data_IF_505181546597
#
_entry.id   IF_505181546597
#
_cell.length_a   1.000
_cell.length_b   1.000
_cell.length_c   1.000
_cell.angle_alpha   90.00
_cell.angle_beta   90.00
_cell.angle_gamma   90.00
#
_symmetry.space_group_name_H-M   'P 1'
#
loop_
_entity.id
_entity.type
_entity.pdbx_description
1 polymer ?
#
# COMPACT_ATOMS: atom_id res chain seq x y z
N UNK A 1 57.40 25.61 38.04
CA UNK A 1 56.74 23.92 38.60
C UNK A 1 56.64 22.74 37.17
N UNK A 2 57.33 22.21 37.61
CA UNK A 2 57.68 20.79 36.38
C UNK A 2 58.33 19.76 37.56
N UNK A 3 57.79 18.52 37.23
CA UNK A 3 58.10 17.38 37.68
C UNK A 3 57.31 16.32 37.73
N UNK A 4 57.56 14.84 37.38
CA UNK A 4 57.99 14.20 36.68
C UNK A 4 57.69 12.76 37.28
N UNK A 5 57.50 12.36 35.73
CA UNK A 5 57.01 10.60 36.17
C UNK A 5 57.32 9.78 36.79
N UNK A 6 56.42 8.76 37.25
CA UNK A 6 56.64 7.39 37.77
C UNK A 6 55.42 6.29 36.64
N UNK A 7 56.02 5.13 36.48
CA UNK A 7 55.10 3.95 36.17
C UNK A 7 55.66 2.86 36.69
N UNK A 8 55.72 1.16 36.60
CA UNK A 8 54.61 0.67 36.63
C UNK A 8 54.48 -0.21 37.33
N UNK A 9 53.56 -1.21 37.83
CA UNK A 9 53.66 -2.65 37.47
C UNK A 9 52.05 -3.32 37.59
N UNK A 10 51.60 -4.74 38.04
CA UNK A 10 50.49 -5.20 37.57
C UNK A 10 49.98 -6.24 38.05
N UNK A 11 48.11 -6.41 38.28
CA UNK A 11 47.58 -7.36 38.78
C UNK A 11 46.18 -7.77 38.24
N UNK A 12 46.02 -9.00 37.47
CA UNK A 12 46.46 -10.64 37.15
C UNK A 12 45.18 -10.85 36.22
N UNK A 13 45.90 -11.73 35.70
CA UNK A 13 45.37 -13.05 34.04
C UNK A 13 44.15 -13.59 34.74
N UNK A 14 43.03 -13.50 34.89
CA UNK A 14 42.31 -14.52 35.15
C UNK A 14 42.48 -15.34 33.72
N UNK A 15 43.14 -16.71 34.06
CA UNK A 15 42.22 -18.21 33.25
C UNK A 15 41.32 -18.27 33.33
N UNK A 16 40.42 -18.38 32.16
CA UNK A 16 39.13 -19.83 31.98
C UNK A 16 39.58 -20.70 31.32
N UNK A 17 39.23 -21.87 31.33
CA UNK A 17 39.96 -23.07 30.95
C UNK A 17 39.08 -23.42 29.25
N UNK A 18 40.15 -23.53 28.57
CA UNK A 18 39.31 -24.67 27.45
C UNK A 18 38.65 -25.69 27.92
N UNK A 19 38.18 -26.07 27.86
CA UNK A 19 36.82 -27.02 28.14
C UNK A 19 36.56 -27.94 26.55
N UNK A 20 36.69 -29.19 26.14
CA UNK A 20 36.52 -29.67 24.76
C UNK A 20 35.25 -29.78 24.37
N UNK A 21 35.53 -30.00 22.76
CA UNK A 21 34.25 -30.41 21.73
C UNK A 21 32.86 -30.52 21.91
N UNK A 22 32.23 -30.30 21.75
CA UNK A 22 30.82 -30.45 21.63
C UNK A 22 30.35 -29.35 20.58
N UNK A 23 29.86 -29.83 19.41
CA UNK A 23 29.13 -29.48 18.09
C UNK A 23 27.79 -29.04 18.80
N UNK A 24 27.43 -27.73 18.71
CA UNK A 24 25.66 -27.84 18.90
C UNK A 24 25.08 -27.97 18.00
N UNK A 25 23.80 -28.70 18.57
CA UNK A 25 22.82 -29.47 17.90
C UNK A 25 22.76 -28.49 17.04
N UNK A 26 22.40 -29.01 15.64
CA UNK A 26 21.37 -28.07 14.83
C UNK A 26 20.37 -27.69 14.90
N UNK A 27 20.47 -26.03 14.83
CA UNK A 27 19.41 -25.06 14.98
C UNK A 27 18.18 -25.77 14.96
N UNK A 28 17.49 -26.02 16.02
CA UNK A 28 15.93 -26.19 15.89
C UNK A 28 15.07 -24.47 15.10
N UNK A 29 14.38 -25.44 14.32
CA UNK A 29 13.41 -24.17 13.54
C UNK A 29 12.90 -23.43 14.20
N UNK A 30 13.36 -21.71 14.16
CA UNK A 30 12.60 -20.69 14.87
C UNK A 30 11.44 -20.31 14.85
N UNK A 31 10.33 -20.43 15.74
CA UNK A 31 9.01 -20.58 15.54
C UNK A 31 8.16 -19.63 14.17
N UNK A 32 7.57 -19.98 13.43
CA UNK A 32 7.03 -19.09 12.83
C UNK A 32 5.66 -18.68 13.45
N UNK A 33 5.54 -17.42 13.55
CA UNK A 33 4.62 -16.50 13.10
C UNK A 33 3.15 -16.15 14.98
N UNK A 34 3.87 -15.33 15.61
CA UNK A 34 3.30 -14.51 16.42
C UNK A 34 1.87 -13.77 16.11
N UNK A 35 1.30 -13.99 15.25
CA UNK A 35 -0.16 -13.87 15.78
C UNK A 35 -0.50 -13.88 17.13
N UNK A 36 -0.88 -12.96 17.70
CA UNK A 36 -1.19 -12.47 19.25
C UNK A 36 -1.19 -13.93 19.72
N UNK A 37 -0.32 -14.23 20.54
CA UNK A 37 -0.09 -15.87 20.92
C UNK A 37 -1.19 -16.08 21.98
N UNK A 38 -2.26 -17.38 21.18
CA UNK A 38 -3.32 -17.66 21.77
C UNK A 38 -4.49 -17.51 21.48
N UNK A 39 -4.95 -16.63 21.02
CA UNK A 39 -6.71 -16.17 20.09
C UNK A 39 -6.39 -17.48 19.01
N UNK A 40 -7.83 -17.86 18.79
CA UNK A 40 -8.54 -19.01 17.51
C UNK A 40 -8.61 -18.28 16.73
N UNK A 41 -8.51 -18.26 15.60
CA UNK A 41 -9.06 -17.92 14.32
C UNK A 41 -10.06 -17.66 14.04
N UNK A 42 -10.92 -16.31 14.06
CA UNK A 42 -12.31 -16.35 13.69
C UNK A 42 -12.22 -15.72 12.50
N UNK A 43 -12.84 -16.21 11.57
CA UNK A 43 -13.05 -16.22 9.98
C UNK A 43 -14.13 -15.35 9.87
N UNK A 44 -14.92 -15.40 10.47
CA UNK A 44 -17.34 -14.79 10.51
C UNK A 44 -16.26 -12.87 10.84
N UNK A 45 -15.80 -12.62 11.76
CA UNK A 45 -15.24 -11.48 12.04
C UNK A 45 -13.90 -10.56 10.94
N UNK A 46 -13.08 -11.98 10.51
CA UNK A 46 -11.84 -11.35 9.46
C UNK A 46 -13.00 -10.94 8.18
N UNK A 47 -13.73 -11.63 8.22
CA UNK A 47 -14.68 -11.55 6.84
C UNK A 47 -15.65 -10.14 7.03
N UNK A 48 -16.05 -9.79 8.03
CA UNK A 48 -16.77 -8.65 8.15
C UNK A 48 -15.20 -7.48 8.01
N UNK A 49 -14.40 -7.77 8.73
CA UNK A 49 -13.17 -7.19 8.67
C UNK A 49 -12.64 -6.61 6.78
N UNK A 50 -12.76 -7.47 6.29
CA UNK A 50 -13.07 -7.40 4.84
C UNK A 50 -14.22 -6.54 4.09
N UNK A 51 -15.30 -7.12 4.47
CA UNK A 51 -16.40 -5.82 4.44
C UNK A 51 -16.60 -4.67 4.12
N UNK A 52 -15.32 -4.22 5.27
CA UNK A 52 -15.15 -2.96 5.35
C UNK A 52 -13.95 -2.60 4.76
N UNK A 53 -13.06 -2.86 4.89
CA UNK A 53 -11.91 -2.72 4.19
C UNK A 53 -12.21 -2.48 2.43
N UNK A 54 -11.98 -3.85 1.60
CA UNK A 54 -12.37 -3.95 0.31
C UNK A 54 -13.44 -2.96 -0.49
N UNK A 55 -15.04 -3.05 0.05
CA UNK A 55 -15.88 -2.02 -0.66
C UNK A 55 -15.38 -0.81 -0.61
N UNK A 56 -14.77 -0.19 0.94
CA UNK A 56 -14.04 1.25 0.46
C UNK A 56 -12.91 1.66 -0.31
N UNK A 57 -12.41 0.54 -0.92
CA UNK A 57 -12.01 0.99 -2.36
C UNK A 57 -12.72 0.70 -3.76
N UNK A 58 -13.60 -0.43 -3.73
CA UNK A 58 -14.12 -0.54 -4.81
C UNK A 58 -15.54 0.12 -5.51
N UNK A 59 -16.33 0.02 -3.98
CA UNK A 59 -17.78 0.45 -4.26
C UNK A 59 -17.81 2.16 -5.12
N UNK A 60 -17.21 3.00 -4.64
CA UNK A 60 -17.66 4.65 -5.17
C UNK A 60 -17.11 4.33 -6.42
N UNK A 61 -15.58 4.24 -7.09
CA UNK A 61 -15.46 3.83 -8.42
C UNK A 61 -16.56 3.04 -9.69
N UNK A 62 -17.07 2.13 -8.76
CA UNK A 62 -18.28 1.22 -9.81
C UNK A 62 -19.34 1.96 -9.54
N UNK A 63 -19.91 2.61 -8.44
CA UNK A 63 -21.43 3.65 -8.44
C UNK A 63 -21.07 4.81 -9.27
N UNK A 64 -19.81 5.32 -9.50
CA UNK A 64 -19.80 6.64 -10.28
C UNK A 64 -19.52 5.93 -11.66
N UNK A 65 -19.13 4.89 -11.94
CA UNK A 65 -18.62 4.58 -13.48
C UNK A 65 -20.47 4.25 -13.95
N UNK A 66 -21.26 3.26 -13.02
CA UNK A 66 -22.37 3.27 -13.50
C UNK A 66 -23.60 3.79 -13.54
N UNK A 67 -23.30 4.68 -12.77
CA UNK A 67 -24.12 6.68 -12.82
C UNK A 67 -23.98 6.71 -14.05
N UNK A 68 -22.66 7.15 -14.12
CA UNK A 68 -22.57 8.19 -15.56
C UNK A 68 -22.49 7.35 -16.56
N UNK A 69 -22.74 6.11 -16.83
CA UNK A 69 -23.38 4.91 -17.99
C UNK A 69 -24.67 5.21 -18.03
N UNK A 70 -25.32 4.97 -16.77
CA UNK A 70 -27.01 4.95 -16.82
C UNK A 70 -27.51 6.29 -17.20
N UNK A 71 -26.86 7.31 -16.62
CA UNK A 71 -27.65 8.84 -16.80
C UNK A 71 -27.21 9.27 -18.56
N UNK A 72 -26.02 8.71 -19.03
CA UNK A 72 -25.77 8.95 -20.88
C UNK A 72 -26.01 8.31 -21.44
N UNK A 73 -26.87 6.97 -21.06
CA UNK A 73 -27.17 5.34 -22.08
C UNK A 73 -28.51 5.81 -22.52
N UNK A 74 -30.04 6.88 -22.37
CA UNK A 74 -30.97 7.16 -22.54
C UNK A 74 -30.54 7.86 -24.22
N UNK A 75 -29.78 8.74 -24.26
CA UNK A 75 -29.14 8.91 -25.42
C UNK A 75 -27.65 8.61 -26.23
N UNK A 76 -28.40 7.33 -26.53
CA UNK A 76 -27.23 6.62 -26.83
C UNK A 76 -25.67 6.69 -26.66
N UNK A 77 -25.03 6.09 -27.26
CA UNK A 77 -23.46 6.22 -27.34
C UNK A 77 -22.69 7.49 -27.04
N UNK A 78 -23.45 8.67 -28.58
CA UNK A 78 -22.72 10.18 -27.97
C UNK A 78 -22.99 10.66 -26.32
N UNK A 79 -24.42 9.84 -25.57
CA UNK A 79 -24.96 10.74 -24.23
C UNK A 79 -24.11 9.77 -23.24
N UNK A 80 -23.26 8.60 -23.21
CA UNK A 80 -22.62 8.01 -22.15
C UNK A 80 -21.33 8.58 -22.42
N UNK A 81 -20.87 8.96 -23.81
CA UNK A 81 -19.66 9.74 -23.71
C UNK A 81 -19.23 10.91 -23.01
N UNK A 82 -20.70 11.66 -23.37
CA UNK A 82 -20.98 13.04 -22.72
C UNK A 82 -20.80 13.05 -21.08
N UNK A 83 -21.28 11.95 -20.54
CA UNK A 83 -21.92 12.11 -19.08
C UNK A 83 -20.48 11.16 -18.83
N UNK A 84 -19.82 10.40 -19.15
CA UNK A 84 -18.62 10.00 -19.03
C UNK A 84 -17.22 11.45 -18.45
N UNK A 85 -17.16 12.15 -19.71
CA UNK A 85 -16.63 13.23 -20.04
C UNK A 85 -16.84 14.13 -18.67
N UNK A 86 -17.96 14.41 -18.88
CA UNK A 86 -18.17 15.07 -17.36
C UNK A 86 -17.88 14.76 -16.23
N UNK A 87 -18.17 13.46 -16.17
CA UNK A 87 -17.88 13.11 -14.57
C UNK A 87 -16.23 12.78 -14.54
N UNK A 88 -15.65 13.01 -15.58
CA UNK A 88 -13.97 12.95 -15.42
C UNK A 88 -13.68 14.37 -15.11
N UNK A 89 -13.99 15.35 -15.68
CA UNK A 89 -14.12 16.69 -15.34
C UNK A 89 -14.56 16.87 -13.42
N UNK A 90 -15.89 16.08 -13.22
CA UNK A 90 -15.92 16.09 -11.69
C UNK A 90 -15.21 15.58 -10.67
N UNK A 91 -14.61 14.20 -11.55
CA UNK A 91 -13.40 13.58 -10.56
C UNK A 91 -11.66 14.50 -10.44
N UNK A 92 -11.82 15.24 -11.23
CA UNK A 92 -10.57 16.16 -11.93
C UNK A 92 -10.82 17.61 -10.79
N UNK A 93 -12.09 18.00 -10.55
CA UNK A 93 -12.08 19.09 -10.08
C UNK A 93 -11.81 19.53 -8.81
N UNK A 94 -11.29 20.67 -8.34
CA UNK A 94 -10.65 21.24 -7.49
C UNK A 94 -11.78 21.50 -6.26
N UNK A 95 -12.85 21.94 -6.32
CA UNK A 95 -13.70 22.48 -5.24
C UNK A 95 -15.17 23.10 -5.79
N UNK A 96 -15.50 23.56 -4.83
CA UNK A 96 -17.30 23.48 -5.16
C UNK A 96 -17.58 24.75 -6.46
N UNK A 97 -16.81 25.54 -6.68
CA UNK A 97 -17.12 26.32 -7.75
C UNK A 97 -17.06 25.79 -9.07
N UNK A 98 -16.16 24.91 -9.09
CA UNK A 98 -15.97 23.88 -10.55
C UNK A 98 -16.60 22.53 -10.26
N UNK A 99 -17.25 22.11 -9.52
CA UNK A 99 -18.00 21.30 -9.58
C UNK A 99 -19.54 21.27 -9.28
N UNK A 100 -20.31 22.59 -9.15
CA UNK A 100 -21.45 22.60 -9.22
C UNK A 100 -21.90 22.99 -10.63
N UNK A 101 -21.19 23.18 -11.79
CA UNK A 101 -21.75 23.64 -12.75
C UNK A 101 -21.69 22.07 -13.72
N UNK A 102 -20.74 21.27 -13.00
CA UNK A 102 -20.57 20.14 -13.92
C UNK A 102 -21.41 18.64 -13.16
N UNK A 103 -21.71 19.14 -11.80
CA UNK A 103 -23.25 18.40 -11.25
C UNK A 103 -24.24 18.99 -12.02
N UNK A 104 -24.96 20.17 -12.55
CA UNK A 104 -26.29 20.88 -13.05
C UNK A 104 -25.72 19.85 -14.28
N UNK A 105 -24.73 19.86 -15.06
CA UNK A 105 -24.89 19.32 -16.68
C UNK A 105 -25.20 17.61 -16.75
N UNK A 106 -24.27 17.17 -15.81
CA UNK A 106 -24.73 15.72 -15.23
C UNK A 106 -26.09 15.17 -14.89
N UNK A 107 -26.59 16.11 -14.00
CA UNK A 107 -28.16 16.07 -13.07
C UNK A 107 -29.18 16.34 -14.80
N UNK A 108 -28.32 17.51 -15.55
CA UNK A 108 -29.59 18.25 -16.61
C UNK A 108 -29.80 16.75 -17.89
N UNK A 109 -28.16 16.00 -17.94
CA UNK A 109 -28.45 15.09 -19.04
C UNK A 109 -29.53 13.91 -18.14
N UNK A 110 -29.31 13.23 -17.15
CA UNK A 110 -31.13 12.76 -16.71
C UNK A 110 -31.57 13.20 -16.73
N UNK A 111 -31.88 13.83 -16.51
CA UNK A 111 -33.25 14.96 -17.01
C UNK A 111 -33.80 15.38 -17.94
N UNK A 112 -32.93 15.51 -18.85
CA UNK A 112 -33.22 15.37 -20.30
C UNK A 112 -33.87 13.52 -21.17
N UNK A 113 -33.16 12.77 -20.35
CA UNK A 113 -33.43 11.25 -21.49
C UNK A 113 -34.87 10.80 -21.49
N UNK A 114 -35.11 10.68 -22.97
CA UNK A 114 -36.55 10.18 -23.33
C UNK A 114 -36.81 9.06 -22.75
N UNK A 115 -36.21 8.18 -22.33
CA UNK A 115 -36.28 6.99 -21.75
C UNK A 115 -36.05 6.88 -20.07
N UNK A 116 -36.51 5.83 -19.16
CA UNK A 116 -35.92 5.74 -17.86
C UNK A 116 -35.47 7.14 -17.11
N UNK A 117 -36.17 8.66 -17.16
CA UNK A 117 -35.65 9.76 -16.20
C UNK A 117 -35.25 9.27 -15.44
N UNK A 118 -36.43 9.45 -14.54
CA UNK A 118 -36.15 8.99 -13.45
C UNK A 118 -34.93 8.24 -12.86
N UNK A 119 -34.46 6.99 -13.15
CA UNK A 119 -33.34 6.31 -12.60
C UNK A 119 -32.09 7.12 -13.31
N UNK A 120 -31.97 7.71 -14.22
CA UNK A 120 -31.06 8.77 -14.88
C UNK A 120 -30.69 10.15 -14.17
N UNK A 121 -31.64 10.52 -13.90
CA UNK A 121 -31.95 11.77 -13.21
C UNK A 121 -30.86 11.36 -12.10
N UNK A 122 -31.81 10.23 -10.81
CA UNK A 122 -31.21 9.62 -9.86
C UNK A 122 -29.56 8.82 -10.11
N UNK A 123 -29.44 8.39 -10.77
CA UNK A 123 -28.06 8.22 -11.47
C UNK A 123 -27.00 9.57 -11.13
N UNK A 124 -27.54 10.13 -11.76
CA UNK A 124 -26.61 11.46 -11.82
C UNK A 124 -26.12 12.11 -10.76
N UNK A 125 -27.86 12.23 -10.16
CA UNK A 125 -27.55 13.00 -8.58
C UNK A 125 -26.66 12.00 -7.47
N UNK A 126 -26.48 10.51 -7.39
CA UNK A 126 -25.61 9.94 -6.95
C UNK A 126 -24.19 10.16 -7.20
N UNK A 127 -23.97 10.25 -8.61
CA UNK A 127 -22.33 10.94 -8.82
C UNK A 127 -21.96 12.16 -8.28
N UNK A 128 -22.91 12.75 -8.78
CA UNK A 128 -22.69 14.38 -8.02
C UNK A 128 -22.37 14.07 -6.62
N UNK A 129 -23.12 13.43 -5.54
CA UNK A 129 -23.25 13.56 -4.23
C UNK A 129 -21.61 12.67 -3.88
N UNK A 130 -21.38 11.58 -4.87
CA UNK A 130 -20.23 10.41 -4.31
C UNK A 130 -19.30 12.04 -4.69
N UNK A 131 -18.77 12.90 -5.73
CA UNK A 131 -18.21 14.12 -5.91
C UNK A 131 -17.86 15.03 -4.89
N UNK A 132 -19.04 15.58 -4.10
CA UNK A 132 -19.26 15.86 -3.30
C UNK A 132 -18.58 15.94 -2.20
N UNK A 133 -18.68 14.26 -1.65
CA UNK A 133 -17.93 13.95 -0.41
C UNK A 133 -16.35 14.27 -1.06
N UNK A 134 -15.74 14.07 -1.97
CA UNK A 134 -14.15 13.98 -2.41
C UNK A 134 -13.76 15.01 -2.08
N UNK A 135 -12.01 15.31 -1.43
CA UNK A 135 -11.65 16.57 -1.13
C UNK A 135 -11.35 17.77 -1.88
N UNK A 136 -11.78 18.74 -1.20
CA UNK A 136 -11.88 19.79 -1.65
C UNK A 136 -13.16 20.98 -1.40
N UNK A 137 -14.08 19.86 -1.16
CA UNK A 137 -15.61 19.99 -0.22
C UNK A 137 -15.69 20.25 0.95
N UNK A 138 -15.15 18.87 1.76
CA UNK A 138 -15.44 18.16 3.11
C UNK A 138 -14.70 18.19 4.06
N UNK A 139 -14.74 18.70 4.94
CA UNK A 139 -13.37 18.43 6.05
C UNK A 139 -13.06 17.28 6.30
N UNK A 140 -12.11 16.36 6.76
CA UNK A 140 -11.55 15.46 7.42
C UNK A 140 -12.94 14.70 8.35
N UNK A 141 -13.15 13.41 8.03
CA UNK A 141 -14.09 12.74 8.66
C UNK A 141 -13.25 12.24 10.30
N UNK A 142 -14.58 11.90 11.37
CA UNK A 142 -14.16 12.45 12.16
C UNK A 142 -13.91 10.48 12.71
N UNK A 143 -12.69 10.66 13.68
CA UNK A 143 -11.35 9.24 13.70
C UNK A 143 -12.59 8.71 14.63
N UNK A 144 -12.36 7.10 14.62
CA UNK A 144 -13.01 6.29 14.86
C UNK A 144 -11.92 5.08 15.41
N UNK A 145 -11.15 5.47 16.75
CA UNK A 145 -10.50 4.44 17.22
C UNK A 145 -10.72 2.60 17.45
N UNK A 146 -12.01 2.55 17.34
CA UNK A 146 -12.76 1.21 17.41
C UNK A 146 -12.73 0.50 16.44
N UNK A 147 -13.18 1.36 14.90
CA UNK A 147 -12.10 0.76 13.29
C UNK A 147 -11.30 0.31 12.97
N UNK A 148 -10.08 1.21 14.11
CA UNK A 148 -8.49 0.82 13.86
C UNK A 148 -8.19 -0.47 14.70
N UNK A 149 -9.02 -0.44 16.06
CA UNK A 149 -9.11 -1.71 16.76
C UNK A 149 -9.61 -2.99 16.47
N UNK A 150 -10.50 -2.86 15.67
CA UNK A 150 -11.62 -3.69 14.76
C UNK A 150 -10.59 -4.46 13.59
N UNK A 151 -10.20 -3.76 12.70
CA UNK A 151 -8.94 -3.93 11.85
C UNK A 151 -7.96 -4.54 12.18
N UNK A 152 -7.46 -3.98 13.56
CA UNK A 152 -5.81 -4.75 13.20
C UNK A 152 -6.46 -5.48 14.28
N UNK A 153 -7.18 -5.98 14.77
CA UNK A 153 -7.30 -7.62 15.91
C UNK A 153 -8.40 -7.97 14.91
N UNK A 154 -9.16 -8.00 13.67
CA UNK A 154 -9.53 -9.10 12.56
C UNK A 154 -9.09 -9.47 11.67
N UNK A 155 -8.64 -8.52 10.59
CA UNK A 155 -8.43 -8.66 9.57
C UNK A 155 -7.56 -9.62 9.15
N UNK A 156 -6.62 -10.94 9.95
CA UNK A 156 -5.48 -11.95 9.78
C UNK A 156 -6.07 -12.48 9.59
N UNK A 157 -7.47 -12.88 9.77
CA UNK A 157 -8.23 -13.96 10.35
C UNK A 157 -9.17 -14.60 8.77
N UNK A 158 -8.65 -13.20 7.93
CA UNK A 158 -9.38 -14.32 6.74
C UNK A 158 -8.85 -14.78 5.64
N UNK A 159 -7.19 -14.29 5.96
CA UNK A 159 -6.07 -15.13 4.86
C UNK A 159 -6.05 -16.60 5.93
N UNK A 160 -5.64 -17.59 4.93
CA UNK A 160 -5.03 -18.65 5.36
C UNK A 160 -3.65 -18.20 6.54
N UNK A 161 -2.95 -17.35 5.80
CA UNK A 161 -1.81 -16.84 6.74
C UNK A 161 -1.80 -15.17 6.51
N UNK A 162 -0.94 -14.30 7.62
CA UNK A 162 -1.31 -13.48 7.32
C UNK A 162 0.13 -12.74 8.43
N UNK A 163 1.49 -12.84 8.00
CA UNK A 163 2.44 -12.57 9.21
C UNK A 163 3.56 -11.31 8.16
N UNK A 164 4.23 -10.80 9.27
CA UNK A 164 5.26 -10.22 8.83
C UNK A 164 6.48 -10.52 9.80
N UNK A 165 7.73 -10.35 8.95
CA UNK A 165 9.16 -10.93 9.82
C UNK A 165 9.76 -9.54 9.33
N UNK A 166 10.35 -9.21 10.30
CA UNK A 166 11.71 -8.61 10.03
C UNK A 166 13.25 -9.47 9.37
N UNK A 167 14.06 -9.04 8.97
CA UNK A 167 15.41 -10.21 8.53
C UNK A 167 16.39 -9.52 9.49
N UNK A 168 16.60 -8.10 9.77
CA UNK A 168 17.07 -7.35 10.30
C UNK A 168 16.73 -6.69 11.46
N UNK A 169 16.01 -7.36 12.23
CA UNK A 169 15.12 -6.18 13.51
C UNK A 169 16.19 -5.13 13.62
N UNK A 170 17.17 -4.93 14.33
CA UNK A 170 17.62 -4.01 14.50
C UNK A 170 18.43 -2.85 13.56
N UNK A 171 18.36 -2.92 12.72
CA UNK A 171 18.43 -1.76 11.36
C UNK A 171 17.62 -0.94 11.58
N UNK A 172 15.76 -1.56 11.97
CA UNK A 172 15.10 -0.53 12.03
C UNK A 172 14.81 0.19 13.04
N UNK A 173 15.12 1.38 12.66
CA UNK A 173 14.74 3.00 13.30
C UNK A 173 12.77 3.58 13.30
N UNK A 174 12.99 4.26 14.11
CA UNK A 174 11.40 4.85 14.56
C UNK A 174 11.12 6.01 14.13
N UNK A 175 12.69 6.59 13.27
CA UNK A 175 12.25 8.05 12.18
C UNK A 175 13.00 7.69 11.21
N UNK A 176 13.12 8.61 10.17
CA UNK A 176 13.98 8.50 8.72
C UNK A 176 13.99 7.81 8.31
N UNK A 177 12.91 6.46 8.54
CA UNK A 177 12.50 4.66 8.31
C UNK A 177 11.53 5.07 6.54
N UNK A 178 12.14 4.06 5.70
CA UNK A 178 11.75 4.24 4.22
C UNK A 178 10.85 2.68 4.11
N UNK A 179 9.87 2.89 4.41
CA UNK A 179 9.45 0.98 3.97
C UNK A 179 8.38 1.22 2.23
N UNK A 180 9.24 0.22 1.63
CA UNK A 180 8.82 0.33 0.33
C UNK A 180 8.67 -1.26 0.28
N UNK A 181 6.99 -1.64 0.30
CA UNK A 181 6.21 -2.49 0.11
C UNK A 181 5.74 -3.22 -1.70
N UNK A 182 6.55 -4.50 -1.89
CA UNK A 182 6.22 -4.28 -3.02
C UNK A 182 5.74 -6.18 -3.00
N UNK A 183 5.10 -6.61 -3.71
CA UNK A 183 4.45 -5.96 -4.94
C UNK A 183 3.05 -5.05 -4.77
N UNK A 184 2.47 -4.50 -5.30
CA UNK A 184 0.72 -3.77 -5.05
C UNK A 184 0.27 -4.54 -4.72
N UNK A 185 0.15 -5.50 -5.70
CA UNK A 185 -0.55 -6.82 -6.11
C UNK A 185 -2.04 -5.73 -6.74
N UNK A 186 -3.26 -6.70 -6.59
CA UNK A 186 -4.69 -6.29 -7.13
C UNK A 186 -5.05 -5.45 -6.35
N UNK A 187 -4.74 -5.25 -4.75
CA UNK A 187 -5.94 -4.26 -3.82
C UNK A 187 -5.06 -4.39 -2.86
N UNK A 188 -3.36 -4.45 -2.95
CA UNK A 188 -2.34 -4.34 -2.20
C UNK A 188 -2.71 -4.85 -0.70
N UNK A 189 -2.74 -5.81 -0.62
CA UNK A 189 -3.15 -6.82 0.94
C UNK A 189 -2.01 -6.52 1.79
N UNK A 190 -0.69 -7.05 0.90
CA UNK A 190 0.25 -7.12 2.17
C UNK A 190 1.11 -5.84 2.50
N UNK A 191 0.62 -5.02 1.88
CA UNK A 191 0.65 -3.12 1.96
C UNK A 191 -0.38 -3.00 3.12
N UNK A 192 -1.52 -2.91 3.23
CA UNK A 192 -3.25 -2.97 3.91
C UNK A 192 -2.36 -4.20 5.12
N UNK A 193 -2.71 -5.50 5.26
CA UNK A 193 -2.55 -6.51 5.96
C UNK A 193 -1.03 -6.35 6.91
N UNK A 194 -0.43 -6.04 6.36
CA UNK A 194 0.67 -6.50 7.12
C UNK A 194 1.78 -5.23 7.48
N UNK A 195 1.45 -4.15 6.25
CA UNK A 195 1.85 -2.70 6.91
C UNK A 195 0.87 -2.29 7.94
N UNK A 196 -0.33 -1.48 7.19
CA UNK A 196 -0.97 -0.80 7.95
C UNK A 196 -2.09 -1.10 9.19
N UNK A 197 -2.20 -2.43 9.23
CA UNK A 197 -3.10 -3.44 10.17
C UNK A 197 -2.78 -4.25 11.42
N UNK A 198 -0.69 -4.29 10.71
CA UNK A 198 -0.03 -5.32 11.74
C UNK A 198 0.59 -4.71 13.28
N UNK A 199 -0.36 -5.44 14.07
CA UNK A 199 0.15 -5.07 15.56
C UNK A 199 1.80 -5.06 15.65
N UNK A 200 2.70 -5.74 15.00
CA UNK A 200 3.68 -6.07 15.49
C UNK A 200 5.14 -5.24 14.15
N UNK A 201 4.16 -4.72 12.72
CA UNK A 201 4.99 -3.42 12.48
C UNK A 201 4.64 -2.34 13.30
N UNK A 202 3.78 -2.26 13.22
CA UNK A 202 3.70 -0.73 14.47
C UNK A 202 4.45 -0.47 15.42
N UNK A 203 4.69 -1.88 16.15
CA UNK A 203 5.60 -2.21 17.55
C UNK A 203 7.07 -2.01 17.28
N UNK A 204 7.11 -2.50 16.35
CA UNK A 204 8.69 -1.97 15.52
C UNK A 204 9.06 -0.61 15.09
N UNK A 205 8.19 -0.64 13.96
CA UNK A 205 8.27 1.15 13.17
C UNK A 205 7.64 2.57 13.83
N UNK A 206 7.16 2.07 14.78
CA UNK A 206 6.50 2.83 15.62
C UNK A 206 5.53 4.06 15.05
N UNK A 207 5.70 5.62 15.01
CA UNK A 207 5.08 7.04 14.39
C UNK A 207 5.49 6.42 12.94
N UNK A 208 4.48 6.08 11.92
CA UNK A 208 4.82 6.51 10.66
C UNK A 208 3.31 6.76 9.78
N UNK A 209 3.79 7.52 8.63
CA UNK A 209 2.95 8.08 7.46
C UNK A 209 2.67 6.73 6.88
N UNK A 210 1.86 6.09 6.17
CA UNK A 210 1.23 5.42 5.40
C UNK A 210 0.99 6.33 4.08
N UNK A 211 1.62 5.86 2.89
CA UNK A 211 1.46 6.59 1.51
C UNK A 211 0.83 5.46 0.38
N UNK A 212 -0.90 5.70 0.40
CA UNK A 212 -1.03 5.81 -0.91
C UNK A 212 -1.26 5.94 -2.29
N UNK A 213 -2.23 5.58 -3.08
CA UNK A 213 -2.31 6.53 -4.48
C UNK A 213 -3.44 7.97 -3.83
N UNK A 214 -2.71 9.15 -4.63
CA UNK A 214 -3.42 10.32 -4.38
C UNK A 214 -4.65 10.07 -5.07
N UNK A 215 -4.97 9.31 -6.34
CA UNK A 215 -6.81 9.48 -6.62
C UNK A 215 -7.54 9.15 -6.18
N UNK A 216 -6.98 7.48 -5.19
CA UNK A 216 -7.65 6.62 -4.25
C UNK A 216 -8.05 7.76 -2.95
N UNK A 217 -6.80 8.34 -2.55
CA UNK A 217 -7.51 8.88 -0.95
C UNK A 217 -8.38 10.19 -1.67
N UNK A 218 -7.96 10.81 -2.65
CA UNK A 218 -8.44 12.32 -2.57
C UNK A 218 -10.09 12.30 -3.29
N UNK A 219 -10.24 11.27 -3.92
CA UNK A 219 -11.19 11.44 -4.99
C UNK A 219 -12.01 9.87 -4.92
N UNK A 220 -12.05 9.27 -3.95
CA UNK A 220 -12.71 7.84 -3.64
C UNK A 220 -13.52 8.77 -1.96
N UNK A 221 -14.48 8.76 -1.91
CA UNK A 221 -15.20 9.38 -0.45
C UNK A 221 -15.30 7.98 0.30
N UNK A 222 -15.30 7.07 0.03
CA UNK A 222 -15.30 5.61 0.89
C UNK A 222 -14.30 5.51 1.75
N UNK A 223 -13.63 5.13 0.90
CA UNK A 223 -11.71 5.33 0.93
C UNK A 223 -10.90 6.36 1.95
N UNK A 224 -11.46 7.77 1.32
CA UNK A 224 -11.30 8.80 2.56
C UNK A 224 -11.78 9.02 3.82
N UNK A 225 -13.22 8.42 3.79
CA UNK A 225 -13.72 8.19 5.24
C UNK A 225 -12.89 7.07 5.82
N UNK A 226 -12.69 5.60 5.45
CA UNK A 226 -12.07 5.00 5.98
C UNK A 226 -10.44 5.13 6.55
N UNK A 227 -10.11 6.04 5.43
CA UNK A 227 -8.50 6.34 5.84
C UNK A 227 -8.48 7.34 7.07
N UNK A 228 -9.72 8.26 7.09
CA UNK A 228 -9.52 9.76 8.23
C UNK A 228 -10.16 9.28 9.48
N UNK A 229 -11.28 7.77 9.35
CA UNK A 229 -11.67 6.98 10.66
C UNK A 229 -10.47 6.34 11.45
N UNK A 230 -9.71 5.67 10.43
CA UNK A 230 -8.54 4.77 11.93
C UNK A 230 -7.68 5.47 11.86
N UNK A 231 -7.50 6.76 11.31
CA UNK A 231 -6.51 7.84 12.01
C UNK A 231 -6.44 7.59 13.62
N UNK A 232 -5.04 7.53 14.04
CA UNK A 232 -4.20 8.03 15.02
C UNK A 232 -3.15 9.45 15.14
N UNK A 233 -2.69 9.35 16.57
CA UNK A 233 -1.36 10.31 16.55
C UNK A 233 -0.55 9.42 16.36
N UNK A 234 -0.29 8.51 15.95
CA UNK A 234 0.88 7.31 15.75
C UNK A 234 0.97 6.88 14.27
N UNK A 235 -0.36 7.01 14.13
CA UNK A 235 -1.26 6.45 12.59
C UNK A 235 -1.57 7.21 11.46
N UNK A 236 -1.23 7.34 10.62
CA UNK A 236 -2.31 7.91 9.35
C UNK A 236 -2.06 7.69 8.15
N UNK A 237 -3.13 7.42 7.23
CA UNK A 237 -2.85 7.19 5.68
C UNK A 237 -3.01 8.48 4.87
N UNK A 238 -2.47 9.06 4.38
CA UNK A 238 -1.94 10.28 3.03
C UNK A 238 -1.46 9.69 1.91
N UNK A 239 -1.68 10.44 0.89
CA UNK A 239 -1.60 10.54 -0.36
C UNK A 239 -0.21 10.03 -0.68
N UNK A 240 0.66 9.57 -1.84
CA UNK A 240 1.52 9.25 -2.10
C UNK A 240 1.82 10.62 -3.42
N UNK A 241 1.92 11.90 -3.04
CA UNK A 241 2.16 12.88 -3.58
C UNK A 241 3.46 13.47 -3.02
N UNK A 242 4.20 14.23 -4.01
CA UNK A 242 5.54 15.05 -3.66
C UNK A 242 5.62 16.18 -2.48
N UNK A 243 4.19 16.21 -2.60
CA UNK A 243 3.82 17.82 -1.17
C UNK A 243 3.95 16.89 -0.35
N UNK A 244 3.06 16.05 0.34
CA UNK A 244 2.79 15.20 1.13
C UNK A 244 4.48 14.42 1.55
N UNK A 245 5.04 13.69 0.61
CA UNK A 245 6.34 13.15 1.05
C UNK A 245 7.54 14.20 1.14
N UNK A 246 7.77 15.03 1.02
CA UNK A 246 8.66 16.12 0.92
C UNK A 246 8.02 16.63 3.00
N UNK A 247 6.67 16.96 2.89
CA UNK A 247 6.48 17.44 4.37
C UNK A 247 6.35 16.59 4.80
N UNK A 248 6.15 15.35 5.44
CA UNK A 248 5.81 14.29 5.99
C UNK A 248 7.82 14.13 6.51
N UNK A 249 8.78 13.72 5.36
CA UNK A 249 9.93 13.63 5.05
C UNK A 249 10.96 14.89 5.86
N UNK A 250 10.78 15.89 6.07
CA UNK A 250 11.34 17.20 6.45
C UNK A 250 10.72 17.28 7.84
N UNK A 251 9.94 16.23 8.46
CA UNK A 251 9.51 16.32 9.66
C UNK A 251 10.09 14.84 10.65
N UNK A 252 11.16 14.02 9.88
CA UNK A 252 11.85 12.75 9.92
C UNK A 252 10.94 12.18 10.49
N UNK A 253 9.28 11.93 9.82
CA UNK A 253 8.34 10.54 9.97
C UNK A 253 8.99 9.50 9.13
N UNK A 254 9.02 8.62 9.52
CA UNK A 254 8.78 7.36 9.23
C UNK A 254 7.82 7.31 7.67
N UNK A 255 8.31 6.76 6.61
CA UNK A 255 7.43 6.58 5.48
C UNK A 255 6.94 5.05 5.06
N UNK A 256 5.54 4.87 4.98
CA UNK A 256 5.60 3.60 4.64
C UNK A 256 4.51 3.87 3.19
N UNK A 257 4.64 2.54 2.43
CA UNK A 257 4.23 2.72 0.90
C UNK A 257 4.85 1.60 -0.27
N UNK A 258 3.86 2.10 -1.04
CA UNK A 258 4.35 0.93 -2.40
C UNK A 258 4.99 1.67 -3.44
N UNK A 259 5.96 1.13 -3.87
CA UNK A 259 6.81 2.13 -5.22
C UNK A 259 6.27 2.10 -6.48
N UNK A 260 5.95 0.46 -6.69
CA UNK A 260 4.70 0.12 -7.92
C UNK A 260 3.69 0.52 -8.42
N UNK A 261 2.71 1.38 -7.01
CA UNK A 261 1.61 1.69 -7.05
C UNK A 261 0.18 1.34 -7.75
N UNK A 262 -0.45 2.01 -8.77
CA UNK A 262 -1.28 1.78 -9.41
C UNK A 262 -0.51 1.13 -10.58
N UNK A 263 0.55 1.12 -11.04
CA UNK A 263 1.28 0.11 -12.35
C UNK A 263 1.59 -1.03 -12.78
N UNK A 264 1.39 -1.20 -10.90
CA UNK A 264 1.87 -3.07 -10.37
C UNK A 264 0.34 -4.16 -10.44
N UNK A 265 -0.55 -3.15 -10.13
CA UNK A 265 -2.42 -3.74 -10.57
C UNK A 265 -2.28 -4.01 -11.52
N UNK A 266 -1.98 -3.12 -12.44
CA UNK A 266 -2.20 -3.17 -13.96
C UNK A 266 -1.37 -4.35 -14.77
N UNK A 267 -0.61 -4.50 -14.28
CA UNK A 267 0.75 -5.67 -14.65
C UNK A 267 0.54 -6.99 -13.74
N UNK A 268 -0.37 -6.71 -12.48
CA UNK A 268 -0.91 -8.37 -11.98
C UNK A 268 -1.22 -9.26 -12.76
N UNK A 269 -0.76 -10.68 -12.89
CA UNK A 269 -0.72 -11.76 -13.12
C UNK A 269 -1.08 -12.66 -11.51
N UNK A 270 -2.08 -13.23 -11.89
CA UNK A 270 -2.11 -14.99 -11.28
C UNK A 270 -1.32 -15.67 -11.17
N UNK A 271 -0.61 -15.66 -9.88
CA UNK A 271 0.67 -16.66 -9.76
C UNK A 271 2.12 -16.67 -10.24
N UNK A 272 1.89 -14.90 -10.95
CA UNK A 272 3.23 -14.37 -11.08
C UNK A 272 3.92 -13.20 -10.29
N UNK A 273 5.38 -13.27 -9.83
CA UNK A 273 5.64 -12.38 -9.36
C UNK A 273 6.52 -11.29 -9.75
N UNK A 274 5.69 -9.76 -9.83
CA UNK A 274 5.95 -8.77 -10.44
C UNK A 274 5.83 -7.53 -9.42
N UNK A 275 6.81 -6.56 -9.69
CA UNK A 275 6.76 -5.07 -9.33
C UNK A 275 7.56 -4.58 -10.45
N UNK A 276 6.78 -3.48 -10.63
CA UNK A 276 6.81 -1.78 -11.60
C UNK A 276 8.09 -1.40 -11.03
N UNK A 277 9.19 -1.50 -10.85
CA UNK A 277 10.03 -0.76 -10.05
C UNK A 277 11.50 0.01 -11.10
N UNK A 278 11.52 -0.39 -11.56
CA UNK A 278 12.94 0.08 -12.77
C UNK A 278 13.08 1.45 -13.09
N UNK A 279 11.67 2.03 -13.56
CA UNK A 279 11.46 3.51 -13.25
C UNK A 279 11.06 4.23 -12.37
N UNK A 280 10.50 3.43 -11.02
CA UNK A 280 10.44 4.69 -10.31
C UNK A 280 11.54 4.79 -9.46
N UNK A 281 12.40 5.78 -9.54
CA UNK A 281 13.45 6.33 -8.88
C UNK A 281 13.19 7.31 -7.81
N UNK A 282 11.68 7.91 -8.16
CA UNK A 282 11.94 9.22 -7.18
C UNK A 282 11.80 9.31 -5.73
N UNK A 283 11.14 7.73 -4.96
CA UNK A 283 11.41 7.84 -3.52
C UNK A 283 12.63 7.81 -2.98
N UNK A 284 13.77 6.97 -3.84
CA UNK A 284 15.11 7.54 -3.72
C UNK A 284 15.99 8.64 -3.66
N UNK A 285 15.32 9.69 -4.67
CA UNK A 285 15.96 10.82 -4.66
C UNK A 285 15.27 11.74 -3.31
N UNK A 286 14.08 11.53 -2.86
CA UNK A 286 13.54 12.28 -2.13
C UNK A 286 14.55 11.50 -0.70
N UNK A 287 14.73 10.22 -0.55
CA UNK A 287 15.71 9.26 0.51
C UNK A 287 16.91 9.99 0.63
N UNK A 288 17.69 10.43 -0.57
CA UNK A 288 19.06 11.11 -0.48
C UNK A 288 19.01 12.23 0.09
N UNK A 289 17.79 13.07 -0.56
CA UNK A 289 17.66 14.31 0.07
C UNK A 289 17.15 14.47 1.77
N UNK A 290 17.11 13.07 2.19
CA UNK A 290 16.68 14.02 3.88
C UNK A 290 17.39 12.70 4.96
N UNK A 291 18.41 12.17 4.23
CA UNK A 291 19.23 10.67 4.77
C UNK A 291 18.16 9.64 4.99
N UNK A 292 17.48 9.50 4.79
CA UNK A 292 16.66 8.17 5.44
C UNK A 292 17.40 6.61 4.89
N UNK A 293 17.11 5.82 5.90
CA UNK A 293 16.73 4.61 5.85
C UNK A 293 16.17 4.06 4.99
N UNK A 294 16.48 2.68 4.11
CA UNK A 294 15.20 2.52 2.93
C UNK A 294 15.44 0.78 3.15
N UNK A 295 14.46 0.41 3.54
CA UNK A 295 13.67 -0.77 3.83
C UNK A 295 13.06 -1.51 2.76
N UNK A 296 13.72 -3.02 2.00
CA UNK A 296 12.67 -3.53 0.87
C UNK A 296 12.04 -4.24 1.59
N UNK A 297 10.58 -3.96 1.72
CA UNK A 297 9.53 -5.03 1.97
C UNK A 297 9.03 -6.22 0.65
N UNK A 298 8.88 -7.13 0.95
CA UNK A 298 8.34 -8.22 -0.26
C UNK A 298 7.53 -9.03 0.76
N UNK A 299 6.38 -9.26 -0.09
CA UNK A 299 4.96 -9.96 0.24
C UNK A 299 4.92 -10.99 -0.34
N UNK A 300 5.41 -12.20 -0.05
CA UNK A 300 4.56 -13.18 -0.75
C UNK A 300 3.47 -13.72 -0.45
N UNK A 301 2.56 -14.19 -1.90
CA UNK A 301 1.34 -14.87 -2.09
C UNK A 301 0.19 -13.46 -2.29
N UNK A 302 1.15 -12.25 -2.55
CA UNK A 302 0.13 -11.40 -3.32
C UNK A 302 -0.90 -11.66 -4.83
N UNK A 303 0.49 -12.38 -5.33
CA UNK A 303 0.01 -12.49 -6.41
C UNK A 303 -1.04 -14.20 -6.76
N UNK A 304 -1.29 -14.50 -5.67
CA UNK A 304 -2.48 -15.35 -5.48
C UNK A 304 -3.79 -14.98 -4.70
N UNK A 305 -3.54 -13.43 -4.55
CA UNK A 305 -4.82 -12.96 -3.85
C UNK A 305 -6.18 -12.47 -4.55
N UNK A 306 -6.02 -12.88 -6.24
CA UNK A 306 -6.76 -12.81 -7.21
C UNK A 306 -6.49 -13.74 -8.77
N UNK A 307 -7.65 -13.82 -9.11
CA UNK A 307 -7.48 -14.36 -10.29
C UNK A 307 -7.81 -13.00 -11.30
N UNK A 308 -6.86 -13.16 -12.22
CA UNK A 308 -6.74 -11.79 -13.03
C UNK A 308 -6.73 -12.38 -14.45
N UNK A 309 -7.98 -11.47 -15.51
CA UNK A 309 -8.10 -11.53 -16.48
C UNK A 309 -6.49 -10.73 -17.50
N UNK A 310 -5.88 -11.36 -18.37
CA UNK A 310 -5.07 -11.00 -18.91
C UNK A 310 -4.98 -10.41 -20.45
N UNK A 311 -6.29 -10.99 -20.67
CA UNK A 311 -6.40 -10.02 -22.13
C UNK A 311 -6.08 -8.89 -22.84
N UNK A 312 -6.42 -8.15 -23.76
CA UNK A 312 -5.70 -6.92 -24.22
C UNK A 312 -4.89 -5.93 -23.06
N UNK A 313 -3.81 -7.00 -23.33
CA UNK A 313 -2.46 -6.22 -22.13
C UNK A 313 -1.78 -5.00 -22.39
N UNK A 314 -1.95 -4.81 -24.01
CA UNK A 314 -0.86 -3.47 -24.11
C UNK A 314 -1.93 -2.07 -24.18
N UNK A 315 -3.42 -2.61 -25.00
CA UNK A 315 -4.51 -1.81 -24.27
C UNK A 315 -4.95 -1.08 -23.00
N UNK A 316 -4.65 -2.29 -22.46
CA UNK A 316 -4.65 -1.77 -20.75
C UNK A 316 -4.01 -0.71 -20.21
N UNK A 317 -2.36 -1.08 -20.48
CA UNK A 317 -1.51 -0.41 -20.30
C UNK A 317 -1.55 0.92 -20.70
N UNK A 318 -1.72 0.86 -22.20
CA UNK A 318 -1.89 2.42 -22.32
C UNK A 318 -3.61 2.92 -22.08
N UNK A 319 -4.23 2.59 -21.73
CA UNK A 319 -5.42 3.57 -21.10
C UNK A 319 -4.67 3.39 -19.79
N UNK A 320 -4.43 2.93 -19.18
CA UNK A 320 -3.63 3.19 -17.69
C UNK A 320 -2.60 4.28 -17.06
N UNK A 321 -2.17 4.74 -18.53
CA UNK A 321 -1.17 5.75 -18.72
C UNK A 321 -1.99 7.29 -18.33
N UNK A 322 -3.34 7.11 -18.58
CA UNK A 322 -4.02 8.43 -18.27
C UNK A 322 -5.25 7.86 -16.98
N UNK A 323 -4.26 7.37 -16.29
CA UNK A 323 -5.04 6.56 -14.77
C UNK A 323 -6.51 6.42 -14.86
N UNK A 324 -7.05 5.39 -16.13
CA UNK A 324 -8.05 4.75 -16.12
C UNK A 324 -7.60 3.38 -15.35
N UNK A 325 -8.24 2.85 -14.37
CA UNK A 325 -7.92 1.42 -14.27
C UNK A 325 -8.96 0.22 -15.14
N UNK A 326 -7.91 -0.12 -15.77
CA UNK A 326 -8.31 -1.34 -16.85
C UNK A 326 -8.06 -2.53 -15.86
N UNK A 327 -8.32 -2.93 -14.76
CA UNK A 327 -8.04 -4.34 -13.96
C UNK A 327 -9.25 -5.04 -13.65
N UNK A 328 -8.72 -6.25 -14.26
CA UNK A 328 -10.57 -7.31 -14.44
C UNK A 328 -9.64 -8.34 -13.38
N UNK A 329 -10.40 -8.29 -12.33
CA UNK A 329 -9.94 -9.43 -11.19
C UNK A 329 -11.60 -10.08 -10.60
N UNK A 330 -10.80 -10.95 -9.91
CA UNK A 330 -11.91 -11.98 -9.38
C UNK A 330 -11.23 -13.15 -8.13
N UNK A 331 -11.62 -12.68 -7.00
CA UNK A 331 -11.47 -13.52 -6.02
C UNK A 331 -11.89 -14.36 -5.30
N UNK A 332 -12.98 -14.12 -4.52
CA UNK A 332 -13.71 -15.01 -3.72
C UNK A 332 -15.41 -15.37 -4.70
N UNK A 333 -16.11 -16.73 -5.15
CA UNK A 333 -17.03 -16.96 -5.15
C UNK A 333 -18.06 -16.10 -5.09
N UNK A 334 -18.16 -16.11 -3.47
CA UNK A 334 -19.42 -15.48 -3.28
C UNK A 334 -19.65 -13.97 -3.12
N UNK A 335 -18.72 -13.06 -3.10
CA UNK A 335 -17.72 -12.35 -3.23
C UNK A 335 -16.69 -11.48 -4.21
N UNK A 336 -17.19 -11.88 -5.58
CA UNK A 336 -16.28 -11.49 -6.55
C UNK A 336 -15.17 -10.69 -6.39
N UNK A 337 -15.52 -9.55 -5.56
CA UNK A 337 -14.36 -8.03 -5.30
C UNK A 337 -13.39 -8.63 -4.51
N UNK A 338 -13.61 -9.43 -3.00
CA UNK A 338 -13.12 -9.81 -2.26
C UNK A 338 -11.86 -10.82 -2.31
N UNK A 339 -10.79 -10.50 -1.76
CA UNK A 339 -9.73 -11.73 -2.22
C UNK A 339 -9.64 -12.59 -1.77
N UNK A 340 -8.98 -13.69 -2.24
CA UNK A 340 -9.01 -15.23 -1.98
C UNK A 340 -8.83 -15.51 -0.60
N UNK A 341 -9.75 -16.08 0.11
CA UNK A 341 -9.58 -16.36 1.78
C UNK A 341 -8.30 -17.11 2.00
N UNK A 342 -8.14 -18.58 1.03
CA UNK A 342 -7.36 -19.27 1.03
C UNK A 342 -5.68 -18.62 0.65
N UNK A 343 -5.46 -17.27 0.51
CA UNK A 343 -3.91 -17.02 0.12
C UNK A 343 -3.79 -16.50 1.97
N UNK A 344 -2.34 -16.95 1.83
CA UNK A 344 -0.95 -16.68 2.41
C UNK A 344 -0.15 -15.17 1.97
N UNK A 345 -0.27 -14.04 2.92
CA UNK A 345 0.40 -13.15 3.05
C UNK A 345 1.66 -12.72 3.53
N UNK A 346 2.74 -13.43 3.27
CA UNK A 346 4.26 -13.54 4.34
C UNK A 346 5.27 -12.14 3.85
N UNK A 347 4.87 -10.49 4.21
CA UNK A 347 5.79 -9.81 4.14
C UNK A 347 7.18 -10.33 5.27
N UNK A 348 8.25 -9.79 4.75
CA UNK A 348 9.89 -9.73 4.67
C UNK A 348 10.38 -8.13 4.49
N UNK A 349 10.49 -7.66 5.87
CA UNK A 349 11.16 -6.69 5.78
C UNK A 349 12.63 -6.89 5.57
N UNK A 350 13.87 -6.26 4.64
CA UNK A 350 14.66 -6.75 4.28
C UNK A 350 15.61 -5.45 5.31
N UNK A 351 16.99 -5.90 4.88
CA UNK A 351 17.96 -4.87 5.77
C UNK A 351 17.61 -3.86 5.48
N UNK A 352 17.88 -2.53 6.10
CA UNK A 352 18.25 -0.78 5.56
C UNK A 352 19.07 -0.77 4.79
N UNK A 353 19.01 -0.03 3.66
CA UNK A 353 19.96 0.61 2.55
C UNK A 353 19.88 2.05 2.91
N UNK A 354 21.61 2.36 3.97
CA UNK A 354 21.23 3.14 4.71
C UNK A 354 21.88 4.51 3.81
N UNK A 355 21.22 5.49 3.28
CA UNK A 355 21.31 6.48 1.97
C UNK A 355 22.27 7.49 3.14
N UNK A 356 23.37 8.05 2.26
CA UNK A 356 24.02 9.39 2.38
C UNK A 356 22.69 10.60 2.47
N UNK A 357 22.74 11.45 3.14
CA UNK A 357 21.98 12.43 3.03
C UNK A 357 23.08 13.77 2.46
N UNK A 358 22.06 13.53 0.75
CA UNK A 358 22.62 14.69 0.00
C UNK A 358 21.24 15.58 -0.49
N UNK A 359 21.61 16.67 0.11
CA UNK A 359 20.36 17.52 -0.58
C UNK A 359 20.00 18.17 -2.29
N UNK A 360 21.11 17.32 -3.00
CA UNK A 360 21.12 17.85 -4.39
C UNK A 360 21.48 16.92 -5.09
N UNK A 361 20.96 15.53 -4.87
CA UNK A 361 21.37 14.48 -5.36
C UNK A 361 21.27 14.61 -6.89
N UNK A 362 22.14 14.20 -7.63
CA UNK A 362 22.53 14.05 -9.14
C UNK A 362 21.70 12.88 -9.49
N UNK A 363 20.88 12.40 -10.64
CA UNK A 363 20.56 11.54 -11.59
C UNK A 363 21.92 9.85 -11.28
N UNK A 364 22.95 10.41 -11.37
CA UNK A 364 24.08 9.26 -11.09
C UNK A 364 23.90 8.72 -9.89
N UNK A 365 23.91 9.57 -8.66
CA UNK A 365 23.66 8.98 -7.26
C UNK A 365 22.11 8.12 -7.40
N UNK A 366 21.09 8.77 -7.71
CA UNK A 366 19.77 8.32 -7.56
C UNK A 366 19.59 7.01 -8.30
N UNK A 367 20.42 6.93 -9.87
CA UNK A 367 20.41 5.80 -10.24
C UNK A 367 21.43 4.49 -9.62
N UNK A 368 22.51 4.99 -9.13
CA UNK A 368 23.24 3.91 -8.22
C UNK A 368 22.57 3.46 -7.15
N UNK A 369 21.42 4.46 -6.56
CA UNK A 369 20.99 3.72 -5.28
C UNK A 369 19.64 3.19 -5.38
N UNK A 370 19.20 3.36 -6.43
CA UNK A 370 17.93 3.15 -6.99
C UNK A 370 18.38 1.46 -7.38
N UNK A 371 19.60 1.04 -7.79
CA UNK A 371 19.89 0.18 -8.36
C UNK A 371 20.77 -0.92 -7.16
N UNK A 372 21.12 -0.19 -6.15
CA UNK A 372 21.30 -1.16 -4.52
C UNK A 372 19.99 -1.20 -4.33
N UNK A 373 18.87 -0.54 -4.55
CA UNK A 373 17.67 -1.00 -3.73
C UNK A 373 17.05 -2.27 -4.48
N UNK A 374 16.85 -2.34 -5.81
CA UNK A 374 17.07 -3.23 -6.37
C UNK A 374 17.28 -4.76 -6.10
N UNK A 375 18.58 -4.62 -6.24
CA UNK A 375 19.42 -5.73 -5.85
C UNK A 375 19.38 -6.18 -4.52
N UNK A 376 19.02 -5.12 -3.67
CA UNK A 376 18.53 -5.62 -2.28
C UNK A 376 17.08 -6.45 -2.03
N UNK A 377 16.62 -5.85 -2.95
CA UNK A 377 15.05 -6.29 -2.70
C UNK A 377 14.70 -7.69 -3.98
N UNK A 378 15.65 -7.90 -4.87
CA UNK A 378 15.85 -9.39 -5.50
C UNK A 378 16.73 -10.18 -4.63
N UNK A 379 17.41 -9.73 -4.07
CA UNK A 379 18.50 -10.52 -3.04
C UNK A 379 17.27 -11.21 -1.65
N UNK A 380 16.38 -10.23 -1.44
CA UNK A 380 15.68 -10.43 -0.37
C UNK A 380 14.45 -11.59 -0.66
N UNK A 381 13.59 -11.43 -1.81
CA UNK A 381 12.82 -12.29 -2.80
C UNK A 381 13.71 -13.62 -2.64
N UNK A 382 14.73 -13.92 -3.10
CA UNK A 382 15.32 -15.07 -3.39
C UNK A 382 16.29 -15.91 -2.16
N UNK A 383 16.25 -15.72 -1.45
CA UNK A 383 16.49 -15.91 0.03
C UNK A 383 15.21 -16.36 0.88
N UNK A 384 14.48 -15.62 0.73
CA UNK A 384 13.01 -15.76 1.25
C UNK A 384 12.39 -16.85 0.42
N UNK A 385 11.84 -16.66 -0.49
CA UNK A 385 11.23 -17.77 -1.50
C UNK A 385 10.88 -19.08 -0.79
N UNK A 386 12.08 -19.41 -0.47
CA UNK A 386 12.17 -21.22 -0.04
C UNK A 386 10.99 -21.18 1.42
N UNK A 387 11.87 -20.33 2.25
CA UNK A 387 11.18 -20.22 3.51
C UNK A 387 9.44 -19.80 3.76
N UNK A 388 9.11 -18.90 2.47
CA UNK A 388 7.91 -18.43 2.62
C UNK A 388 7.19 -19.51 1.67
N UNK A 389 7.51 -20.58 0.91
CA UNK A 389 6.92 -22.07 0.89
C UNK A 389 6.54 -21.52 -0.90
N UNK A 390 7.62 -20.79 -1.14
CA UNK A 390 7.43 -20.39 -2.84
C UNK A 390 8.92 -20.93 -3.55
N UNK A 391 9.70 -22.25 -3.80
CA UNK A 391 10.90 -22.28 -4.16
C UNK A 391 11.34 -22.13 -5.21
N UNK A 392 10.45 -22.32 -6.12
CA UNK A 392 10.38 -21.75 -7.82
C UNK A 392 10.12 -20.73 -8.24
N UNK A 393 9.59 -19.83 -6.98
CA UNK A 393 9.13 -18.22 -7.61
C UNK A 393 9.90 -17.83 -8.00
N UNK A 394 9.83 -16.70 -9.48
CA UNK A 394 11.07 -15.54 -10.08
C UNK A 394 9.84 -14.40 -9.69
N UNK A 395 10.46 -13.31 -9.66
CA UNK A 395 10.27 -12.24 -9.43
C UNK A 395 10.88 -11.29 -10.52
N UNK A 396 9.81 -10.82 -11.35
CA UNK A 396 10.31 -10.37 -12.37
C UNK A 396 10.00 -8.78 -11.92
N UNK A 397 10.85 -7.91 -12.30
CA UNK A 397 11.04 -6.48 -12.45
C UNK A 397 10.56 -5.61 -13.71
N UNK A 398 10.08 -5.04 -13.23
CA UNK A 398 8.78 -4.15 -14.25
C UNK A 398 9.61 -2.39 -14.71
#
# INVERSE_FOLDING_TARGET
GLRALRAPHPAPRRRYRRAGAGMPPAAAGIPSGAAAAGRPKNFRKGLLAHMVLVPAWTVAPALLLSGLVTTGAPHGWKGVLLSMGLGAGLIQSGGPATRGPLCLAVIGIGAAAPTGRVLSTLAGVVCCVLAWFCKGTTKDFKRRPELFEFLTTWRADYYEQAEVRFCAPDDVRRDRSCFGFHPHGCLSAGFTINGCFNPEFHKRVGKASYLCDANLRYKNPFFRMMCDGVRRDDFEIDAADKKTFLKKMGKGESIVFIPGGFQDAVAFRHGKDCTVLKRRKGFIKYCLQHGYRVHPVYTFGESETFYSFTGLRKLRTKISEYNVPMVAFYGWPCFPLLPRPQSRLLSYVGPALVLPHKPEPTAEDVDLWHGKYMEALVKLFDEKRAEAGWPDAHLELL
#
